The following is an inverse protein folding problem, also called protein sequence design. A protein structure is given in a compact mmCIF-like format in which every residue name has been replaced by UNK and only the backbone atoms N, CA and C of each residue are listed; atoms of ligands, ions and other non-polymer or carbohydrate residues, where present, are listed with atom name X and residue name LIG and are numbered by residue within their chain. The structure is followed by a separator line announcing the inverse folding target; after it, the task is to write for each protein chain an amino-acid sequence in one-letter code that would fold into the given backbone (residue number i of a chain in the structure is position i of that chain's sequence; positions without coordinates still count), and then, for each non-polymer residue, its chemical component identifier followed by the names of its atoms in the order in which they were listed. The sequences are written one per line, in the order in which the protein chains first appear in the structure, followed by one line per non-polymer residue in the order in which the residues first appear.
data_IF_191406202147
#
_entry.id   IF_191406202147
#
_cell.length_a   1.000
_cell.length_b   1.000
_cell.length_c   1.000
_cell.angle_alpha   90.00
_cell.angle_beta   90.00
_cell.angle_gamma   90.00
#
_symmetry.space_group_name_H-M   'P 1'
#
loop_
_entity.id
_entity.type
_entity.pdbx_description
1 polymer ?
#
# COMPACT_ATOMS: atom_id res chain seq x y z
N UNK A 1 -31.95 -89.64 11.60
CA UNK A 1 -32.53 -88.63 10.73
C UNK A 1 -31.91 -87.50 10.59
N UNK A 2 -30.84 -87.93 9.16
CA UNK A 2 -31.10 -88.10 7.97
C UNK A 2 -32.17 -87.06 7.71
N UNK A 3 -32.22 -86.41 6.39
CA UNK A 3 -33.30 -85.80 5.50
C UNK A 3 -33.44 -84.18 6.35
N UNK A 4 -32.10 -83.18 5.96
CA UNK A 4 -32.40 -81.85 6.15
C UNK A 4 -31.06 -81.02 5.20
N UNK A 5 -30.24 -81.64 4.66
CA UNK A 5 -29.38 -81.47 3.61
C UNK A 5 -29.36 -81.04 2.52
N UNK A 6 -30.40 -80.89 1.55
CA UNK A 6 -30.09 -81.15 0.17
C UNK A 6 -31.16 -80.09 -0.91
N UNK A 7 -31.59 -78.96 -0.07
CA UNK A 7 -32.28 -78.08 -0.65
C UNK A 7 -32.21 -76.45 -0.83
N UNK A 8 -30.69 -76.19 0.21
CA UNK A 8 -30.72 -74.62 -0.28
C UNK A 8 -29.13 -74.26 -1.27
N UNK A 9 -29.03 -75.59 -2.53
CA UNK A 9 -27.94 -75.33 -3.03
C UNK A 9 -28.11 -75.55 -4.40
N UNK A 10 -29.55 -75.06 -4.69
CA UNK A 10 -30.10 -75.05 -6.26
C UNK A 10 -30.84 -73.58 -6.38
N UNK A 11 -30.48 -72.38 -5.79
CA UNK A 11 -31.39 -71.47 -6.35
C UNK A 11 -30.48 -70.64 -6.02
N UNK A 12 -29.30 -70.33 -7.11
CA UNK A 12 -28.91 -69.24 -7.25
C UNK A 12 -27.96 -68.79 -8.78
N UNK A 13 -28.77 -68.88 -9.97
CA UNK A 13 -28.47 -68.74 -11.16
C UNK A 13 -29.44 -68.09 -12.22
N UNK A 14 -29.61 -66.90 -11.92
CA UNK A 14 -29.69 -66.28 -12.67
C UNK A 14 -29.79 -64.48 -12.57
N UNK A 15 -28.83 -63.95 -12.68
CA UNK A 15 -29.04 -62.44 -12.70
C UNK A 15 -28.21 -62.27 -13.95
N UNK A 16 -29.06 -61.52 -14.99
CA UNK A 16 -28.42 -60.95 -16.06
C UNK A 16 -27.33 -59.51 -16.22
N UNK A 17 -26.26 -59.77 -16.93
CA UNK A 17 -25.44 -58.70 -17.14
C UNK A 17 -25.82 -56.89 -17.11
N UNK A 18 -24.59 -56.12 -17.19
CA UNK A 18 -24.47 -54.65 -17.64
C UNK A 18 -25.69 -53.87 -17.62
N UNK A 19 -25.69 -52.89 -16.55
CA UNK A 19 -25.57 -51.72 -16.55
C UNK A 19 -24.26 -50.88 -16.24
N UNK A 20 -23.70 -50.66 -17.29
CA UNK A 20 -22.52 -49.92 -17.12
C UNK A 20 -22.75 -48.48 -16.96
N UNK A 21 -22.41 -48.34 -15.33
CA UNK A 21 -22.39 -46.93 -14.82
C UNK A 21 -20.68 -46.60 -15.33
N UNK A 22 -20.86 -45.65 -16.14
CA UNK A 22 -20.07 -44.70 -16.66
C UNK A 22 -19.56 -44.33 -15.26
N UNK A 23 -18.69 -44.46 -14.52
CA UNK A 23 -18.12 -43.61 -13.79
C UNK A 23 -17.37 -42.85 -14.37
N UNK A 24 -18.03 -41.88 -14.99
CA UNK A 24 -17.01 -40.66 -15.31
C UNK A 24 -15.59 -40.62 -14.32
N UNK A 25 -14.37 -41.04 -14.82
CA UNK A 25 -13.49 -40.31 -14.21
C UNK A 25 -13.82 -39.07 -13.75
N UNK A 26 -13.94 -38.49 -12.75
CA UNK A 26 -13.50 -37.17 -11.94
C UNK A 26 -12.06 -36.97 -12.64
N UNK A 27 -11.90 -35.83 -12.99
CA UNK A 27 -10.65 -35.46 -12.83
C UNK A 27 -9.91 -35.23 -11.77
N UNK A 28 -9.51 -35.85 -11.15
CA UNK A 28 -8.55 -35.66 -9.72
C UNK A 28 -8.15 -34.28 -9.33
N UNK A 29 -9.35 -33.41 -9.13
CA UNK A 29 -9.13 -31.68 -8.27
C UNK A 29 -8.37 -32.44 -7.04
N UNK A 30 -6.94 -31.98 -6.99
CA UNK A 30 -6.64 -32.25 -5.56
C UNK A 30 -7.44 -31.09 -4.32
N UNK A 31 -7.73 -30.98 -4.24
CA UNK A 31 -7.96 -29.83 -2.80
C UNK A 31 -6.86 -28.92 -2.26
N UNK A 32 -7.06 -27.26 -2.04
CA UNK A 32 -5.58 -26.38 -2.16
C UNK A 32 -4.73 -26.97 -0.90
N UNK A 33 -5.21 -27.58 0.08
CA UNK A 33 -3.85 -27.99 1.15
C UNK A 33 -2.90 -29.22 0.40
N UNK A 34 -3.82 -29.78 -0.35
CA UNK A 34 -2.86 -31.40 -0.99
C UNK A 34 -2.07 -30.73 -2.47
N UNK A 35 -2.66 -29.55 -2.79
CA UNK A 35 -2.35 -29.08 -4.46
C UNK A 35 -0.91 -27.96 -4.20
N UNK A 36 -1.11 -27.43 -2.54
CA UNK A 36 0.20 -26.24 -1.86
C UNK A 36 -0.06 -26.92 -0.92
N UNK A 37 1.02 -27.96 -1.09
CA UNK A 37 1.52 -28.24 0.72
C UNK A 37 2.83 -27.45 1.04
N UNK A 38 2.81 -27.08 2.25
CA UNK A 38 4.10 -25.54 2.53
C UNK A 38 4.27 -26.49 3.99
N UNK A 39 5.62 -26.25 4.45
CA UNK A 39 6.01 -26.44 5.79
C UNK A 39 6.33 -25.07 6.18
N UNK A 40 6.73 -24.31 7.12
CA UNK A 40 6.94 -23.46 8.34
C UNK A 40 7.74 -23.67 9.13
N UNK A 41 9.32 -23.35 9.03
CA UNK A 41 10.43 -23.46 10.31
C UNK A 41 11.06 -22.12 10.96
N UNK A 42 10.60 -21.67 11.86
CA UNK A 42 11.08 -20.46 12.46
C UNK A 42 12.89 -20.98 12.81
N UNK A 43 13.77 -19.61 12.40
CA UNK A 43 15.18 -19.85 12.78
C UNK A 43 15.38 -18.40 13.92
N UNK A 44 16.27 -18.59 14.61
CA UNK A 44 16.94 -17.19 15.22
C UNK A 44 16.22 -15.98 14.74
N UNK A 45 16.07 -15.53 13.39
CA UNK A 45 15.91 -14.10 12.69
C UNK A 45 14.91 -14.34 11.36
N UNK A 46 14.44 -15.51 11.23
CA UNK A 46 13.63 -15.59 9.93
C UNK A 46 12.78 -16.37 9.72
N UNK A 47 11.51 -16.42 9.55
CA UNK A 47 10.78 -17.70 9.01
C UNK A 47 11.04 -18.62 7.27
N UNK A 48 11.37 -19.51 7.76
CA UNK A 48 11.70 -20.19 6.12
C UNK A 48 9.95 -21.55 5.89
N UNK A 49 9.57 -20.69 4.93
CA UNK A 49 8.57 -21.39 4.09
C UNK A 49 9.08 -22.38 2.85
N UNK A 50 8.82 -23.32 2.97
CA UNK A 50 9.36 -24.26 1.88
C UNK A 50 7.99 -25.08 1.38
N UNK A 51 7.85 -24.40 0.33
CA UNK A 51 6.41 -25.20 -0.76
C UNK A 51 6.94 -26.22 -1.54
N UNK A 52 6.08 -27.12 -1.98
CA UNK A 52 6.37 -28.35 -2.57
C UNK A 52 4.36 -28.29 -3.78
N UNK A 53 4.55 -27.36 -4.66
CA UNK A 53 3.24 -28.11 -5.30
C UNK A 53 3.38 -28.77 -6.28
N UNK A 54 2.10 -29.37 -6.44
CA UNK A 54 1.84 -30.31 -7.30
C UNK A 54 2.43 -30.17 -8.35
N UNK A 55 2.52 -31.66 -9.60
CA UNK A 55 2.40 -31.07 -10.63
C UNK A 55 1.03 -31.01 -11.24
N UNK A 56 0.79 -30.02 -11.99
CA UNK A 56 -0.27 -29.78 -12.73
C UNK A 56 -0.87 -28.60 -12.30
N UNK A 57 -0.07 -27.99 -11.08
CA UNK A 57 -0.47 -26.85 -10.32
C UNK A 57 0.38 -25.48 -10.08
N UNK A 58 0.29 -24.79 -9.92
CA UNK A 58 1.23 -23.36 -10.09
C UNK A 58 0.53 -22.42 -9.08
N UNK A 59 1.36 -21.48 -8.38
CA UNK A 59 0.95 -20.14 -7.17
C UNK A 59 1.57 -19.01 -7.70
N UNK A 60 0.62 -17.83 -8.05
CA UNK A 60 0.81 -16.73 -8.37
C UNK A 60 2.02 -15.77 -7.79
N UNK A 61 3.13 -15.55 -7.79
CA UNK A 61 3.77 -14.69 -6.63
C UNK A 61 3.30 -13.37 -6.68
N UNK A 62 2.57 -12.72 -7.24
CA UNK A 62 1.79 -11.42 -6.58
C UNK A 62 0.85 -11.55 -5.80
N UNK A 63 0.18 -12.59 -5.31
CA UNK A 63 -0.90 -13.18 -4.75
C UNK A 63 -0.18 -13.88 -3.39
N UNK A 64 0.47 -13.69 -2.91
CA UNK A 64 1.30 -14.23 -1.63
C UNK A 64 1.15 -12.92 -0.56
N UNK A 65 0.38 -13.39 0.36
CA UNK A 65 0.67 -12.26 1.84
C UNK A 65 0.52 -13.10 2.93
N UNK A 66 1.49 -12.42 4.11
CA UNK A 66 1.85 -12.74 4.91
C UNK A 66 1.20 -12.35 6.15
N UNK A 67 1.08 -12.93 7.17
CA UNK A 67 0.83 -11.76 8.41
C UNK A 67 0.81 -12.20 9.43
N UNK A 68 1.03 -11.75 10.40
CA UNK A 68 1.33 -12.12 11.94
C UNK A 68 -0.02 -12.08 13.08
N UNK A 69 -0.63 -13.09 13.01
CA UNK A 69 -1.73 -12.57 14.28
C UNK A 69 -1.52 -12.72 15.87
N UNK A 70 -0.07 -12.43 16.09
CA UNK A 70 0.33 -12.38 17.50
C UNK A 70 0.74 -11.15 17.69
N UNK A 71 0.18 -10.25 18.45
CA UNK A 71 0.86 -8.61 18.71
C UNK A 71 1.97 -8.42 18.82
N UNK A 72 2.69 -9.32 19.23
CA UNK A 72 4.31 -9.44 20.02
C UNK A 72 5.27 -9.55 18.81
N UNK A 73 4.32 -10.20 17.26
CA UNK A 73 5.72 -10.28 16.56
C UNK A 73 5.32 -9.99 15.76
N UNK A 74 6.27 -9.11 14.94
CA UNK A 74 6.38 -8.33 13.45
C UNK A 74 6.81 -9.21 12.66
N UNK A 75 6.44 -9.24 11.28
CA UNK A 75 6.98 -9.59 10.34
C UNK A 75 7.51 -8.51 9.53
N UNK A 76 8.87 -8.65 8.47
CA UNK A 76 9.23 -8.00 7.38
C UNK A 76 9.12 -8.35 6.20
N UNK A 77 9.75 -7.67 5.59
CA UNK A 77 9.47 -8.18 4.11
C UNK A 77 9.85 -9.40 3.80
N UNK A 78 8.82 -10.22 3.02
CA UNK A 78 8.80 -11.48 2.68
C UNK A 78 9.93 -11.27 1.25
N UNK A 79 10.89 -12.69 1.75
CA UNK A 79 11.53 -12.25 0.17
C UNK A 79 11.84 -13.59 -0.48
N UNK A 80 10.56 -13.62 -1.78
CA UNK A 80 10.44 -14.41 -3.08
C UNK A 80 11.32 -14.62 -3.51
N UNK A 81 11.78 -16.05 -4.14
CA UNK A 81 13.23 -16.28 -5.18
C UNK A 81 11.81 -15.84 -6.91
N UNK A 82 12.90 -15.83 -7.45
CA UNK A 82 12.90 -15.68 -9.26
C UNK A 82 11.95 -17.02 -9.82
N UNK A 83 10.30 -16.78 -10.01
CA UNK A 83 9.66 -17.93 -10.42
C UNK A 83 9.32 -17.85 -12.21
N UNK A 84 8.72 -18.18 -12.85
CA UNK A 84 8.58 -18.72 -13.99
C UNK A 84 7.60 -17.55 -14.45
N UNK A 85 7.39 -17.07 -15.69
CA UNK A 85 7.25 -16.42 -16.50
C UNK A 85 6.06 -17.12 -17.21
N UNK A 86 4.77 -17.19 -16.65
CA UNK A 86 3.72 -17.68 -17.04
C UNK A 86 2.72 -16.89 -18.12
N UNK A 87 2.31 -17.00 -19.09
CA UNK A 87 1.56 -16.26 -19.52
C UNK A 87 -0.28 -16.67 -20.07
N UNK A 88 -1.40 -16.02 -19.06
CA UNK A 88 -2.37 -16.63 -19.39
C UNK A 88 -3.82 -15.77 -19.89
N UNK A 89 -4.68 -16.52 -19.72
CA UNK A 89 -5.67 -15.70 -20.66
C UNK A 89 -6.79 -15.08 -19.64
N UNK A 90 -5.94 -15.30 -18.52
CA UNK A 90 -6.74 -14.37 -17.22
C UNK A 90 -6.33 -12.88 -16.83
N UNK A 91 -5.03 -13.09 -16.82
CA UNK A 91 -3.79 -12.33 -16.58
C UNK A 91 -3.17 -11.60 -17.00
N UNK A 92 -2.75 -12.39 -18.07
CA UNK A 92 -2.25 -11.97 -19.45
C UNK A 92 -0.45 -12.65 -18.68
N UNK A 93 0.62 -11.78 -18.53
CA UNK A 93 1.85 -12.33 -18.16
C UNK A 93 1.91 -11.98 -16.78
N UNK A 94 2.28 -13.20 -16.07
CA UNK A 94 2.45 -13.25 -14.64
C UNK A 94 3.48 -14.07 -14.30
N UNK A 95 4.27 -14.46 -13.14
CA UNK A 95 5.11 -14.65 -12.35
C UNK A 95 4.12 -15.89 -12.03
N UNK A 96 5.04 -16.83 -11.80
CA UNK A 96 4.22 -18.21 -11.68
C UNK A 96 5.14 -18.73 -10.28
N UNK A 97 5.16 -20.03 -9.50
CA UNK A 97 5.83 -20.48 -9.22
C UNK A 97 5.42 -22.33 -8.98
N UNK A 98 5.90 -22.88 -9.50
CA UNK A 98 6.15 -24.17 -9.78
C UNK A 98 7.02 -25.38 -8.90
N UNK A 99 6.50 -26.56 -8.62
CA UNK A 99 7.34 -27.57 -8.03
C UNK A 99 7.71 -27.16 -6.68
N UNK A 100 9.28 -27.26 -6.03
CA UNK A 100 9.66 -26.92 -4.67
C UNK A 100 10.39 -25.30 -5.11
N UNK A 101 10.02 -24.55 -3.71
CA UNK A 101 10.55 -23.24 -4.21
C UNK A 101 10.48 -23.02 -2.50
N UNK A 102 11.39 -21.78 -1.63
CA UNK A 102 11.56 -21.60 -0.50
C UNK A 102 11.42 -20.02 -0.48
N UNK A 103 10.66 -19.10 0.63
CA UNK A 103 10.37 -18.02 1.28
C UNK A 103 10.76 -17.88 2.58
N UNK A 104 11.57 -16.61 2.50
CA UNK A 104 12.49 -16.40 3.64
C UNK A 104 11.62 -14.99 3.94
N UNK A 105 11.27 -15.46 5.37
CA UNK A 105 10.50 -13.86 6.16
C UNK A 105 11.31 -13.44 7.21
N UNK A 106 12.25 -12.16 7.35
CA UNK A 106 12.40 -11.68 8.54
C UNK A 106 11.32 -11.63 9.60
N UNK A 107 11.52 -11.77 10.87
CA UNK A 107 10.76 -11.50 12.17
C UNK A 107 11.28 -10.98 13.49
N UNK A 108 10.59 -9.97 14.31
CA UNK A 108 11.01 -9.34 15.27
C UNK A 108 9.95 -9.77 16.39
N UNK A 109 10.80 -9.83 17.30
CA UNK A 109 9.70 -9.84 18.85
C UNK A 109 9.88 -8.80 19.52
N UNK A 110 8.50 -8.26 20.17
CA UNK A 110 8.82 -6.88 20.99
C UNK A 110 8.31 -7.63 22.44
N UNK A 111 8.11 -9.14 22.77
CA UNK A 111 8.05 -9.88 24.01
C UNK A 111 8.48 -10.63 23.73
N UNK A 112 8.79 -11.99 24.79
CA UNK A 112 9.74 -12.93 25.29
C UNK A 112 7.89 -14.30 24.78
N UNK A 113 8.11 -13.99 23.69
CA UNK A 113 7.07 -15.08 22.48
C UNK A 113 7.62 -15.95 22.26
N UNK A 114 7.15 -17.48 22.86
CA UNK A 114 7.61 -18.39 22.16
C UNK A 114 7.02 -19.17 21.15
N UNK A 115 5.62 -18.80 20.81
CA UNK A 115 4.66 -19.12 19.67
C UNK A 115 4.34 -17.77 18.86
N UNK A 116 4.30 -18.12 17.59
CA UNK A 116 3.77 -17.52 16.60
C UNK A 116 2.41 -18.03 15.83
N UNK A 117 1.45 -16.99 15.77
CA UNK A 117 0.09 -17.16 14.95
C UNK A 117 0.44 -16.83 13.23
N UNK A 118 1.06 -17.65 12.97
CA UNK A 118 1.40 -17.18 10.89
C UNK A 118 0.33 -17.16 10.40
N UNK A 119 -0.46 -16.45 9.78
CA UNK A 119 -1.15 -16.34 8.45
C UNK A 119 -0.76 -16.42 7.32
N UNK A 120 -0.97 -17.48 6.49
CA UNK A 120 -0.23 -17.38 4.78
C UNK A 120 -1.68 -16.80 4.21
N UNK A 121 -2.11 -16.22 3.04
CA UNK A 121 -2.63 -15.98 2.06
C UNK A 121 -2.11 -16.29 0.40
N UNK A 122 -2.51 -17.17 0.03
CA UNK A 122 -2.23 -17.38 -0.97
C UNK A 122 -3.17 -18.00 -2.47
N UNK A 123 -2.76 -18.02 -3.39
CA UNK A 123 -3.95 -18.39 -4.81
C UNK A 123 -3.32 -18.87 -5.92
N UNK A 124 -3.45 -19.98 -6.56
CA UNK A 124 -3.11 -20.55 -7.36
C UNK A 124 -3.93 -20.90 -8.30
N UNK A 125 -4.05 -21.94 -9.43
CA UNK A 125 -4.44 -22.98 -10.08
C UNK A 125 -4.13 -24.04 -10.34
N UNK A 126 -5.20 -24.99 -11.52
CA UNK A 126 -4.28 -25.93 -12.11
C UNK A 126 -4.52 -25.42 -13.46
N UNK A 127 -3.44 -26.67 -13.96
CA UNK A 127 -3.63 -26.46 -15.37
C UNK A 127 -4.83 -27.40 -16.64
N UNK A 128 -5.65 -27.48 -15.96
CA UNK A 128 -6.87 -28.08 -16.53
C UNK A 128 -7.68 -26.88 -16.79
N UNK A 129 -7.01 -25.72 -16.31
CA UNK A 129 -8.39 -24.24 -16.54
C UNK A 129 -8.84 -23.97 -14.79
N UNK A 130 -8.71 -24.82 -14.18
CA UNK A 130 -9.20 -24.49 -12.30
C UNK A 130 -8.75 -23.49 -11.74
N UNK A 131 -8.80 -22.24 -11.41
CA UNK A 131 -8.51 -21.48 -10.32
C UNK A 131 -9.43 -21.43 -9.29
N UNK A 132 -8.50 -21.55 -8.05
CA UNK A 132 -9.02 -21.58 -6.32
C UNK A 132 -8.90 -20.51 -6.39
N UNK A 133 -10.32 -19.52 -5.22
CA UNK A 133 -10.19 -18.71 -4.60
C UNK A 133 -9.25 -18.31 -3.49
N UNK A 134 -8.74 -17.31 -3.58
CA UNK A 134 -7.56 -17.08 -2.55
C UNK A 134 -7.72 -17.54 -1.29
N UNK A 135 -6.57 -19.14 -0.85
CA UNK A 135 -6.79 -19.72 0.46
C UNK A 135 -6.03 -18.61 1.80
N UNK A 136 -6.85 -19.23 2.83
CA UNK A 136 -5.66 -18.72 3.81
C UNK A 136 -5.87 -19.82 4.89
N UNK A 137 -4.27 -19.93 5.15
CA UNK A 137 -4.03 -20.79 6.06
C UNK A 137 -3.38 -20.62 7.40
N UNK A 138 -3.76 -20.86 8.85
CA UNK A 138 -3.36 -20.31 9.87
C UNK A 138 -2.50 -21.34 10.45
N UNK A 139 -0.67 -20.90 10.77
CA UNK A 139 0.30 -22.43 11.93
C UNK A 139 0.33 -21.79 12.54
N UNK A 140 0.55 -22.58 13.68
CA UNK A 140 1.11 -22.15 14.96
C UNK A 140 2.81 -22.64 14.52
N UNK A 141 3.53 -21.34 14.86
CA UNK A 141 4.85 -21.55 14.64
C UNK A 141 5.73 -21.78 16.13
N UNK A 142 6.14 -22.84 16.62
CA UNK A 142 7.45 -22.13 17.78
C UNK A 142 8.62 -21.91 17.46
N UNK A 143 8.84 -20.85 18.46
CA UNK A 143 9.84 -19.63 17.89
C UNK A 143 10.89 -20.10 19.08
N UNK A 144 12.22 -20.52 18.38
CA UNK A 144 13.18 -20.35 19.37
C UNK A 144 13.54 -19.65 20.63
N UNK A 145 13.22 -20.23 22.00
CA UNK A 145 13.81 -19.74 23.08
C UNK A 145 15.05 -19.20 23.30
N UNK A 146 14.92 -17.69 22.97
CA UNK A 146 16.66 -17.11 23.21
C UNK A 146 17.12 -17.15 21.60
N UNK A 147 17.59 -15.90 21.39
CA UNK A 147 18.00 -14.65 22.43
C UNK A 147 16.93 -13.62 21.81
N UNK A 148 16.75 -12.45 22.54
CA UNK A 148 16.80 -11.13 22.09
C UNK A 148 17.90 -11.16 21.49
N UNK A 149 17.47 -10.74 20.02
CA UNK A 149 18.65 -10.03 19.09
C UNK A 149 17.82 -8.87 19.32
N UNK A 150 18.92 -7.70 20.49
CA UNK A 150 20.00 -6.94 20.10
C UNK A 150 20.35 -7.38 18.45
N UNK A 151 20.13 -6.30 18.08
CA UNK A 151 20.99 -5.63 16.73
C UNK A 151 22.61 -6.34 16.64
N UNK A 152 22.68 -6.96 16.08
CA UNK A 152 23.76 -7.94 16.11
C UNK A 152 23.85 -8.75 14.60
N UNK A 153 24.49 -7.40 13.53
CA UNK A 153 25.23 -7.62 12.51
C UNK A 153 25.22 -8.79 11.74
N UNK A 154 24.06 -9.69 11.21
CA UNK A 154 24.66 -10.41 9.62
C UNK A 154 25.30 -9.50 8.98
N UNK A 155 27.08 -10.76 8.70
CA UNK A 155 27.74 -9.72 7.60
C UNK A 155 27.46 -9.53 6.26
N UNK A 156 26.49 -8.63 5.85
CA UNK A 156 26.09 -8.33 4.96
C UNK A 156 26.57 -6.59 4.89
N UNK A 157 26.60 -6.24 5.16
CA UNK A 157 27.55 -4.74 5.58
C UNK A 157 26.44 -3.83 5.76
N UNK A 158 24.95 -4.28 6.18
CA UNK A 158 23.50 -3.64 6.05
C UNK A 158 23.82 -3.41 7.46
N UNK A 159 24.34 -2.18 8.22
CA UNK A 159 23.57 -1.29 9.07
C UNK A 159 21.86 -1.26 9.72
N UNK A 160 21.94 -1.29 10.65
CA UNK A 160 20.24 -0.77 11.15
C UNK A 160 19.76 0.25 10.84
N UNK A 161 18.28 0.32 10.70
CA UNK A 161 17.82 1.86 10.05
C UNK A 161 18.53 3.28 10.93
N UNK A 162 17.77 3.08 12.41
CA UNK A 162 18.61 3.64 13.65
C UNK A 162 20.15 3.86 13.67
N UNK A 163 20.89 2.96 13.12
CA UNK A 163 22.59 3.44 13.09
C UNK A 163 22.67 3.64 11.78
N UNK A 164 22.02 3.35 10.56
CA UNK A 164 22.43 4.01 9.66
C UNK A 164 21.59 4.97 9.19
N UNK A 165 20.72 6.14 9.71
CA UNK A 165 20.31 7.07 10.22
C UNK A 165 19.99 7.73 11.29
N UNK A 166 21.17 8.24 11.79
CA UNK A 166 20.65 9.07 13.80
C UNK A 166 20.60 10.44 13.36
N UNK A 167 19.21 10.06 14.13
CA UNK A 167 18.09 11.52 14.29
C UNK A 167 18.54 12.12 15.39
N UNK A 168 18.56 13.26 15.18
CA UNK A 168 18.98 14.08 16.38
C UNK A 168 17.81 15.64 16.33
N UNK A 169 17.63 16.56 16.98
CA UNK A 169 16.54 17.25 17.30
C UNK A 169 17.06 18.79 18.10
N UNK A 170 16.81 19.75 17.68
CA UNK A 170 17.49 20.81 18.67
C UNK A 170 16.28 22.03 18.25
N UNK A 171 15.54 22.76 19.42
CA UNK A 171 14.89 23.45 19.25
C UNK A 171 15.91 24.93 19.13
N UNK A 172 15.51 25.77 17.95
CA UNK A 172 16.68 26.85 17.37
C UNK A 172 15.70 28.06 17.92
N UNK A 173 15.65 29.15 18.47
CA UNK A 173 14.70 29.99 18.76
C UNK A 173 13.16 29.63 19.38
N UNK A 174 12.72 30.46 18.91
CA UNK A 174 11.02 30.47 19.63
C UNK A 174 10.45 29.90 19.17
N UNK A 175 10.07 29.74 17.66
CA UNK A 175 9.71 28.79 16.47
C UNK A 175 10.10 28.34 15.99
N UNK A 176 11.59 27.61 15.48
CA UNK A 176 12.05 26.60 14.95
C UNK A 176 12.44 25.73 15.57
N UNK A 177 12.09 24.48 15.19
CA UNK A 177 12.86 23.30 15.22
C UNK A 177 13.60 22.79 14.28
N UNK A 178 14.94 22.45 14.43
CA UNK A 178 15.80 21.65 13.30
C UNK A 178 15.99 20.68 13.59
N UNK A 179 15.69 19.44 13.47
CA UNK A 179 16.26 17.61 12.94
C UNK A 179 17.38 17.71 11.71
N UNK A 180 17.95 16.86 12.98
CA UNK A 180 19.43 16.38 11.09
C UNK A 180 19.15 14.95 11.69
N UNK A 181 19.78 14.52 10.40
CA UNK A 181 20.21 13.18 10.15
C UNK A 181 21.40 13.14 10.21
N UNK A 182 22.48 12.14 10.96
CA UNK A 182 23.68 11.79 10.50
C UNK A 182 23.36 10.76 9.81
N UNK A 183 23.92 10.71 8.07
CA UNK A 183 23.87 8.85 7.17
C UNK A 183 25.35 8.45 7.28
N UNK A 184 25.53 7.43 7.81
CA UNK A 184 26.84 6.54 7.83
C UNK A 184 27.12 6.21 6.16
N UNK A 185 28.56 6.13 5.89
CA UNK A 185 28.98 6.32 4.72
C UNK A 185 28.56 4.78 3.65
N UNK A 186 28.17 4.82 2.73
CA UNK A 186 27.15 4.20 1.63
C UNK A 186 26.01 3.84 2.10
N UNK A 187 25.20 4.88 2.66
CA UNK A 187 23.77 5.71 2.24
C UNK A 187 23.39 6.55 2.18
N UNK A 188 22.26 6.37 1.91
CA UNK A 188 21.56 7.71 1.33
C UNK A 188 19.90 8.09 1.99
N UNK A 189 19.45 9.31 2.09
CA UNK A 189 18.13 9.49 2.06
C UNK A 189 17.52 10.28 0.97
N UNK A 190 16.27 9.90 0.58
CA UNK A 190 15.39 10.46 -0.22
C UNK A 190 14.59 12.01 -0.21
N UNK A 191 15.08 12.82 -0.74
CA UNK A 191 14.62 13.99 -0.55
C UNK A 191 13.01 14.10 -0.28
N UNK A 192 12.66 13.84 -1.31
CA UNK A 192 11.35 14.30 -1.43
C UNK A 192 10.13 12.80 -0.39
N UNK A 193 11.07 11.76 0.69
CA UNK A 193 10.36 11.03 1.48
C UNK A 193 10.23 11.76 2.48
N UNK A 194 11.03 12.62 2.67
CA UNK A 194 10.95 13.26 4.22
C UNK A 194 8.91 13.78 4.57
N UNK A 195 8.48 13.24 5.47
CA UNK A 195 7.18 13.76 6.17
C UNK A 195 7.19 14.02 7.61
N UNK A 196 6.50 15.31 8.06
CA UNK A 196 6.49 15.61 9.72
C UNK A 196 5.24 15.34 10.12
N UNK A 197 5.37 14.95 11.36
CA UNK A 197 3.61 14.63 11.99
C UNK A 197 4.45 15.23 13.61
N UNK A 198 3.61 16.09 14.87
CA UNK A 198 3.33 15.90 15.45
C UNK A 198 1.76 16.00 16.72
N UNK A 199 2.64 15.21 17.74
CA UNK A 199 0.96 15.01 18.21
C UNK A 199 0.49 16.28 19.03
N UNK A 200 -0.59 17.14 18.38
CA UNK A 200 -1.81 18.04 18.99
C UNK A 200 -0.94 18.78 20.19
N UNK A 201 0.21 19.28 20.20
CA UNK A 201 0.59 20.42 20.85
C UNK A 201 0.65 22.09 20.54
N UNK A 202 1.30 21.84 19.25
CA UNK A 202 1.71 22.65 17.98
C UNK A 202 1.49 22.30 17.03
N UNK A 203 1.13 23.85 16.01
CA UNK A 203 1.07 23.49 13.84
C UNK A 203 2.56 23.58 13.46
N UNK A 204 2.87 22.61 12.89
CA UNK A 204 4.39 22.33 12.49
C UNK A 204 3.99 23.22 11.11
N UNK A 205 4.95 24.18 10.51
CA UNK A 205 4.57 25.09 9.07
C UNK A 205 5.63 23.95 7.84
N UNK A 206 5.43 24.40 6.70
CA UNK A 206 6.77 23.66 6.08
C UNK A 206 7.62 23.56 5.77
N UNK A 207 8.36 22.34 6.00
CA UNK A 207 9.66 22.28 5.87
C UNK A 207 10.18 22.34 5.24
N UNK A 208 11.50 23.32 5.28
CA UNK A 208 12.67 23.85 4.65
C UNK A 208 13.76 22.69 4.66
N UNK A 209 14.04 21.84 3.37
CA UNK A 209 15.18 21.07 3.74
C UNK A 209 16.01 21.54 2.26
N UNK A 210 17.16 21.46 2.64
CA UNK A 210 18.18 21.87 1.17
C UNK A 210 17.81 21.27 0.17
N UNK A 211 18.82 21.60 -0.75
CA UNK A 211 18.55 20.59 -2.26
C UNK A 211 19.72 19.55 -1.92
N UNK A 212 19.16 18.70 -2.32
CA UNK A 212 19.87 16.94 -2.49
C UNK A 212 21.06 17.08 -3.69
N UNK A 213 21.69 15.97 -3.51
CA UNK A 213 22.63 15.42 -4.59
C UNK A 213 21.86 14.75 -5.67
N UNK A 214 21.97 14.81 -6.95
CA UNK A 214 21.25 14.36 -7.67
C UNK A 214 21.66 12.84 -7.88
N UNK A 215 21.09 11.54 -8.00
CA UNK A 215 21.43 10.31 -8.24
C UNK A 215 20.61 10.01 -9.30
N UNK A 216 21.01 8.81 -9.83
CA UNK A 216 20.10 8.05 -10.48
C UNK A 216 19.91 6.32 -10.22
N UNK A 217 18.80 6.45 -10.09
CA UNK A 217 17.96 4.40 -9.30
C UNK A 217 17.67 4.60 -10.57
N UNK A 218 17.73 2.72 -10.69
CA UNK A 218 17.44 2.15 -11.53
C UNK A 218 15.34 1.75 -11.84
N UNK A 219 14.88 1.85 -10.82
CA UNK A 219 13.46 1.64 -10.19
C UNK A 219 13.27 3.28 -10.42
N UNK A 220 13.19 4.52 -10.12
CA UNK A 220 13.22 5.80 -9.97
C UNK A 220 13.71 6.83 -10.86
N UNK A 221 14.93 6.29 -11.55
CA UNK A 221 15.15 7.21 -12.81
C UNK A 221 15.95 8.85 -11.60
N UNK A 222 16.27 9.49 -12.12
CA UNK A 222 17.29 10.91 -11.75
C UNK A 222 16.14 11.08 -10.45
N UNK A 223 16.70 11.35 -9.35
CA UNK A 223 15.90 11.45 -7.94
C UNK A 223 17.23 12.46 -6.72
N UNK A 224 16.89 13.22 -6.51
CA UNK A 224 17.60 13.97 -5.27
C UNK A 224 17.38 13.00 -4.21
N UNK A 225 18.68 12.74 -3.42
CA UNK A 225 19.09 12.07 -2.54
C UNK A 225 20.07 12.96 -0.91
N UNK A 226 20.11 12.23 -0.03
CA UNK A 226 20.92 13.00 0.87
C UNK A 226 22.44 11.93 1.08
N UNK A 227 23.17 12.49 1.37
CA UNK A 227 24.36 11.58 1.63
C UNK A 227 24.89 12.42 3.01
N UNK A 228 26.00 11.77 3.92
CA UNK A 228 26.41 12.04 5.06
C UNK A 228 25.47 12.57 6.29
N UNK A 229 24.97 13.48 5.78
CA UNK A 229 24.14 14.45 6.44
C UNK A 229 23.33 16.03 6.00
N UNK A 230 21.86 15.95 6.44
CA UNK A 230 20.79 16.36 6.30
C UNK A 230 20.24 17.34 7.36
N UNK A 231 19.32 18.63 7.05
CA UNK A 231 19.21 19.53 8.51
C UNK A 231 17.60 19.44 7.59
N UNK A 232 16.58 19.55 8.50
CA UNK A 232 14.84 19.81 7.98
C UNK A 232 14.69 20.65 9.45
N UNK A 233 14.39 22.55 8.25
CA UNK A 233 13.89 23.27 9.38
C UNK A 233 12.59 23.72 9.76
N UNK A 234 12.32 23.19 10.73
CA UNK A 234 10.36 23.35 10.66
C UNK A 234 10.63 24.51 11.27
N UNK A 235 9.99 25.34 10.98
CA UNK A 235 9.10 26.14 11.37
C UNK A 235 7.49 25.79 12.38
N UNK A 236 7.38 26.02 13.14
CA UNK A 236 6.23 25.58 14.46
C UNK A 236 5.51 26.81 15.07
N UNK A 237 4.27 26.78 15.20
CA UNK A 237 3.38 27.84 16.03
C UNK A 237 2.48 26.99 17.00
N UNK A 238 2.29 27.54 18.15
CA UNK A 238 2.00 26.66 19.36
C UNK A 238 0.98 27.99 20.11
N UNK A 239 -0.17 28.06 20.78
CA UNK A 239 -1.29 28.64 21.31
C UNK A 239 -0.43 29.20 22.94
N UNK A 240 0.43 28.50 23.54
CA UNK A 240 0.87 29.29 24.70
C UNK A 240 2.39 29.42 24.59
N UNK A 241 2.79 30.39 25.53
CA UNK A 241 3.99 30.48 25.77
C UNK A 241 4.85 30.20 26.88
N UNK A 242 3.99 28.77 27.43
CA UNK A 242 4.56 28.09 28.34
C UNK A 242 5.76 27.22 27.66
N UNK A 243 6.27 26.57 28.35
CA UNK A 243 7.27 25.86 28.15
C UNK A 243 6.56 24.09 27.98
N UNK A 244 6.54 23.39 27.06
CA UNK A 244 5.95 22.04 26.95
C UNK A 244 7.16 21.00 26.00
N UNK A 245 6.52 19.98 26.10
CA UNK A 245 7.63 18.70 25.58
C UNK A 245 6.65 18.22 24.45
N UNK A 246 7.23 17.94 23.45
CA UNK A 246 6.73 18.13 22.65
C UNK A 246 7.22 16.65 21.57
N UNK A 247 6.17 15.59 21.21
CA UNK A 247 6.99 14.59 20.24
C UNK A 247 6.56 14.99 18.75
N UNK A 248 7.58 14.81 18.08
CA UNK A 248 7.92 15.33 16.53
C UNK A 248 8.50 13.73 16.01
N UNK A 249 7.59 13.37 15.16
CA UNK A 249 7.45 11.87 14.27
C UNK A 249 7.71 12.52 12.67
N UNK A 250 8.94 12.04 12.42
CA UNK A 250 9.63 11.96 10.97
C UNK A 250 9.74 10.77 10.34
N UNK A 251 8.64 10.61 9.07
CA UNK A 251 8.70 9.94 8.58
C UNK A 251 9.68 9.92 6.85
N UNK A 252 10.42 8.80 6.98
CA UNK A 252 11.70 9.09 5.84
C UNK A 252 12.07 8.01 5.02
N UNK A 253 12.61 7.54 3.72
CA UNK A 253 13.25 6.25 3.48
C UNK A 253 14.72 6.61 2.71
N UNK A 254 15.48 5.14 3.18
CA UNK A 254 16.54 5.36 2.52
C UNK A 254 17.32 3.81 2.20
N UNK A 255 18.21 3.97 1.33
CA UNK A 255 18.72 2.93 0.26
C UNK A 255 20.34 2.95 1.18
N UNK A 256 20.86 1.71 1.30
CA UNK A 256 22.35 1.29 0.82
C UNK A 256 22.45 1.20 -0.43
N UNK A 257 23.88 1.72 -0.91
CA UNK A 257 24.66 1.72 -2.72
C UNK A 257 24.72 0.78 -3.32
N UNK A 258 24.28 0.29 -4.07
CA UNK A 258 24.24 -0.79 -4.65
C UNK A 258 23.97 -2.06 -3.87
N UNK A 259 22.75 -1.82 -3.35
CA UNK A 259 21.91 -2.53 -1.98
C UNK A 259 20.55 -2.47 -2.14
N UNK A 260 19.75 -3.19 -1.50
CA UNK A 260 18.61 -3.15 -0.59
C UNK A 260 18.24 -1.45 -0.16
N UNK A 261 17.00 -1.45 -0.48
CA UNK A 261 16.08 -0.09 0.10
C UNK A 261 15.67 -0.41 1.42
N UNK A 262 15.51 0.10 2.29
CA UNK A 262 14.88 0.64 3.54
C UNK A 262 13.22 0.56 3.22
N UNK A 263 12.32 -0.17 3.88
CA UNK A 263 10.80 0.45 3.55
C UNK A 263 10.50 1.36 4.63
N UNK A 264 10.11 2.64 4.34
CA UNK A 264 9.29 3.64 5.33
C UNK A 264 9.70 3.36 6.95
N UNK A 265 10.65 4.15 7.16
CA UNK A 265 11.07 4.42 8.50
C UNK A 265 10.60 5.50 9.29
N UNK A 266 9.65 5.25 10.18
CA UNK A 266 9.28 6.22 11.55
C UNK A 266 10.31 6.12 12.29
N UNK A 267 10.72 7.49 12.59
CA UNK A 267 11.21 7.79 13.48
C UNK A 267 10.74 8.94 14.91
N UNK A 268 10.78 9.24 15.90
CA UNK A 268 10.61 9.93 16.20
C UNK A 268 11.57 10.39 17.76
N UNK A 269 11.09 11.82 17.81
CA UNK A 269 12.06 12.28 18.55
C UNK A 269 11.25 13.60 19.92
N UNK A 270 11.46 13.61 21.07
CA UNK A 270 10.82 14.33 22.39
C UNK A 270 11.79 15.40 22.59
N UNK A 271 11.02 16.69 22.30
CA UNK A 271 11.92 17.97 22.05
C UNK A 271 11.31 18.75 23.31
N UNK A 272 11.63 19.64 24.39
CA UNK A 272 11.10 20.53 25.42
C UNK A 272 11.52 21.82 24.53
N UNK A 273 10.30 22.35 24.24
CA UNK A 273 9.83 23.94 23.63
C UNK A 273 10.28 24.42 25.19
N UNK A 274 11.36 25.86 24.72
CA UNK A 274 11.23 26.79 26.37
C UNK A 274 10.07 27.68 26.38
N UNK A 275 9.65 28.35 27.60
CA UNK A 275 8.96 29.28 27.54
C UNK A 275 9.30 30.26 26.49
N UNK A 276 8.58 30.91 25.99
CA UNK A 276 9.08 32.29 25.00
C UNK A 276 8.42 33.11 24.56
N UNK A 277 8.22 34.14 25.43
CA UNK A 277 7.51 35.71 25.00
C UNK A 277 7.96 36.57 23.62
N UNK A 278 8.93 35.84 23.05
CA UNK A 278 9.37 36.63 21.66
C UNK A 278 8.57 35.67 20.15
N UNK A 279 7.40 35.79 19.68
CA UNK A 279 7.27 35.17 18.33
C UNK A 279 7.94 35.87 17.20
N UNK A 280 8.89 35.26 16.82
CA UNK A 280 9.00 35.40 15.13
C UNK A 280 7.76 35.64 13.59
N UNK A 281 7.00 36.37 13.42
CA UNK A 281 5.86 36.39 12.57
C UNK A 281 6.68 35.90 11.71
N UNK A 282 6.05 34.64 11.41
CA UNK A 282 6.04 33.61 9.83
C UNK A 282 6.28 34.79 8.55
N UNK A 283 7.32 34.82 8.18
CA UNK A 283 7.62 35.54 6.85
C UNK A 283 6.39 35.33 5.82
N UNK A 284 5.27 35.82 5.76
CA UNK A 284 4.74 35.45 4.82
C UNK A 284 4.56 35.07 3.50
N UNK A 285 5.56 34.27 2.89
CA UNK A 285 5.39 33.72 1.52
C UNK A 285 4.93 32.61 1.18
N UNK A 286 3.57 32.41 1.28
CA UNK A 286 2.18 31.87 1.01
C UNK A 286 1.79 31.90 -0.45
N UNK A 287 2.71 30.95 -1.24
CA UNK A 287 2.33 30.31 -2.64
C UNK A 287 1.21 29.42 -2.00
N UNK A 288 -0.39 30.10 -1.43
CA UNK A 288 -1.21 29.56 -1.48
C UNK A 288 -1.79 28.51 -2.77
N UNK A 289 -1.65 27.04 -3.13
CA UNK A 289 -1.81 26.58 -4.32
C UNK A 289 -3.58 27.32 -3.63
N UNK A 290 -4.35 27.98 -3.76
CA UNK A 290 -5.58 28.76 -3.89
C UNK A 290 -6.73 27.51 -4.66
N UNK A 291 -7.46 26.81 -5.04
CA UNK A 291 -7.70 26.29 -5.58
C UNK A 291 -8.83 27.18 -6.65
N UNK A 292 -8.56 27.27 -8.35
CA UNK A 292 -9.05 28.08 -9.36
C UNK A 292 -10.73 28.54 -8.71
N UNK A 293 -11.37 27.44 -8.02
CA UNK A 293 -12.95 27.28 -7.45
C UNK A 293 -12.68 28.72 -6.13
N UNK A 294 -12.06 28.22 -5.51
CA UNK A 294 -11.84 29.40 -4.16
C UNK A 294 -11.46 30.55 -4.92
N UNK A 295 -10.61 30.99 -5.47
CA UNK A 295 -10.50 32.14 -6.86
C UNK A 295 -11.63 33.02 -6.82
N UNK A 296 -12.21 31.96 -7.40
CA UNK A 296 -13.47 32.74 -7.99
C UNK A 296 -14.61 32.62 -7.35
N UNK A 297 -14.70 32.15 -5.88
CA UNK A 297 -15.37 32.69 -4.98
C UNK A 297 -14.68 33.83 -3.91
N UNK A 298 -14.06 34.22 -3.99
CA UNK A 298 -13.34 35.45 -3.75
C UNK A 298 -13.76 36.69 -4.40
N UNK A 299 -13.40 36.05 -6.10
CA UNK A 299 -13.74 37.54 -6.37
C UNK A 299 -15.12 37.74 -6.98
N UNK A 300 -16.48 36.49 -6.58
CA UNK A 300 -17.43 36.85 -6.11
C UNK A 300 -18.06 37.76 -4.92
N UNK A 301 -17.21 37.48 -3.99
CA UNK A 301 -17.42 38.23 -2.40
C UNK A 301 -17.16 39.13 -2.57
N UNK A 302 -15.93 40.19 -3.28
CA UNK A 302 -15.67 41.23 -3.01
C UNK A 302 -16.23 42.04 -4.30
N UNK A 303 -16.20 41.51 -5.41
CA UNK A 303 -16.72 42.58 -6.66
C UNK A 303 -18.24 43.29 -6.38
N UNK A 304 -18.67 43.95 -7.18
CA UNK A 304 -19.84 44.39 -7.19
C UNK A 304 -20.51 44.01 -7.79
N UNK A 305 -21.62 43.66 -7.25
CA UNK A 305 -23.11 42.56 -7.69
C UNK A 305 -22.98 42.67 -9.11
N UNK A 306 -23.09 44.22 -9.78
CA UNK A 306 -23.44 44.57 -11.30
C UNK A 306 -22.61 43.72 -12.35
N UNK A 307 -21.20 43.73 -11.56
CA UNK A 307 -20.07 43.37 -12.45
C UNK A 307 -20.07 41.70 -12.55
N UNK A 308 -20.60 41.58 -11.27
CA UNK A 308 -20.74 39.49 -11.28
C UNK A 308 -21.61 39.19 -12.37
N UNK A 309 -23.06 39.70 -12.20
CA UNK A 309 -24.04 39.63 -12.77
C UNK A 309 -23.97 39.65 -14.89
N UNK A 310 -22.72 40.84 -14.97
CA UNK A 310 -22.32 41.17 -16.20
C UNK A 310 -21.29 39.92 -16.71
N UNK A 311 -20.68 39.35 -16.21
CA UNK A 311 -19.38 38.46 -16.16
C UNK A 311 -19.95 36.93 -16.37
N UNK A 312 -21.06 37.05 -15.72
CA UNK A 312 -21.78 35.42 -15.72
C UNK A 312 -22.75 35.53 -16.73
N UNK A 313 -23.41 36.69 -16.81
CA UNK A 313 -23.96 36.21 -18.54
C UNK A 313 -23.61 37.11 -19.52
N UNK A 314 -22.07 37.55 -19.60
CA UNK A 314 -21.77 37.92 -20.69
C UNK A 314 -20.93 36.18 -21.13
N UNK A 315 -20.15 35.48 -20.20
CA UNK A 315 -19.49 34.37 -20.58
C UNK A 315 -20.46 33.54 -20.92
N UNK A 316 -21.46 33.10 -20.26
CA UNK A 316 -22.77 32.31 -20.34
C UNK A 316 -23.48 32.59 -21.83
N UNK A 317 -23.65 33.99 -22.41
CA UNK A 317 -23.64 34.08 -23.64
C UNK A 317 -22.80 33.81 -24.72
N UNK A 318 -21.57 33.69 -24.63
CA UNK A 318 -20.41 33.35 -25.15
C UNK A 318 -20.47 31.70 -25.11
N UNK A 319 -20.44 31.30 -24.39
CA UNK A 319 -20.68 29.76 -24.04
C UNK A 319 -21.69 29.16 -25.13
N UNK A 320 -22.99 29.93 -25.11
CA UNK A 320 -24.44 29.34 -25.77
C UNK A 320 -24.16 29.82 -27.29
N UNK A 321 -23.13 30.22 -27.88
CA UNK A 321 -22.49 30.49 -29.71
C UNK A 321 -21.60 29.30 -29.61
N UNK A 322 -20.94 28.29 -28.66
CA UNK A 322 -20.00 27.72 -28.88
C UNK A 322 -20.80 26.93 -29.87
N UNK A 323 -19.90 25.70 -30.92
CA UNK A 323 -20.30 25.24 -31.98
C UNK A 323 -20.48 23.66 -32.15
N UNK A 324 -20.58 23.86 -30.36
CA UNK A 324 -21.06 22.10 -29.69
C UNK A 324 -22.74 22.51 -29.32
N UNK A 325 -23.05 23.46 -29.50
CA UNK A 325 -24.44 23.76 -28.94
C UNK A 325 -25.48 24.48 -30.47
N UNK A 326 -24.84 24.98 -31.35
CA UNK A 326 -25.42 25.19 -32.15
C UNK A 326 -26.29 23.87 -33.10
N UNK A 327 -25.83 23.03 -33.09
CA UNK A 327 -27.19 21.55 -33.95
C UNK A 327 -28.33 21.75 -33.06
N UNK A 328 -28.33 22.08 -31.98
CA UNK A 328 -29.69 22.27 -31.54
C UNK A 328 -30.67 23.16 -31.98
N UNK A 329 -29.73 23.96 -32.60
CA UNK A 329 -31.03 25.64 -32.47
C UNK A 329 -31.53 25.36 -33.50
N UNK A 330 -31.63 24.36 -35.12
CA UNK A 330 -32.20 24.03 -36.05
C UNK A 330 -33.57 23.22 -35.57
N UNK A 331 -33.52 22.50 -34.46
CA UNK A 331 -34.51 21.68 -34.21
C UNK A 331 -35.56 22.92 -33.44
N UNK A 332 -35.16 23.21 -32.76
CA UNK A 332 -36.00 24.14 -31.66
C UNK A 332 -36.45 25.27 -32.27
N UNK A 333 -35.79 26.09 -33.57
CA UNK A 333 -36.48 27.16 -34.04
C UNK A 333 -37.28 26.43 -35.75
N UNK A 334 -36.96 25.15 -35.80
CA UNK A 334 -38.12 24.27 -36.89
C UNK A 334 -39.33 24.41 -36.00
N UNK A 335 -39.45 23.93 -34.88
CA UNK A 335 -40.82 23.51 -33.90
C UNK A 335 -41.57 24.90 -33.84
N UNK A 336 -41.01 25.98 -33.65
CA UNK A 336 -41.78 27.55 -33.31
C UNK A 336 -41.89 27.97 -34.55
N UNK A 337 -41.00 27.81 -35.59
CA UNK A 337 -41.82 28.38 -37.03
C UNK A 337 -42.95 27.15 -37.89
N UNK A 338 -42.86 25.96 -37.00
CA UNK A 338 -44.11 25.03 -37.49
C UNK A 338 -45.12 25.63 -36.77
N UNK A 339 -45.71 26.24 -36.16
CA UNK A 339 -46.93 26.92 -34.77
C UNK A 339 -47.90 27.74 -35.35
N UNK A 340 -47.22 28.19 -36.25
CA UNK A 340 -48.47 29.02 -36.73
C UNK A 340 -48.80 31.19 -36.35
N UNK A 341 -49.18 31.68 -36.48
CA UNK A 341 -49.20 33.37 -36.73
C UNK A 341 -49.63 33.55 -35.31
N UNK A 342 -49.67 32.66 -34.54
CA UNK A 342 -49.90 33.96 -33.25
C UNK A 342 -49.13 33.40 -31.50
N UNK A 343 -47.31 33.09 -31.62
CA UNK A 343 -46.89 32.79 -30.97
C UNK A 343 -46.69 33.81 -29.94
N UNK A 344 -46.71 33.98 -28.84
CA UNK A 344 -46.37 35.03 -27.94
C UNK A 344 -45.10 34.43 -27.05
N UNK A 345 -44.51 35.26 -26.69
CA UNK A 345 -43.52 35.03 -26.20
C UNK A 345 -43.51 34.46 -24.53
N UNK A 346 -44.63 34.51 -24.08
CA UNK A 346 -45.06 34.14 -22.49
C UNK A 346 -45.02 32.97 -22.42
N UNK A 347 -45.79 31.82 -23.84
CA UNK A 347 -45.64 30.18 -23.40
C UNK A 347 -44.44 29.86 -23.24
N UNK A 348 -43.25 30.24 -23.37
CA UNK A 348 -41.65 29.55 -23.05
C UNK A 348 -41.87 29.50 -21.78
N UNK A 349 -42.19 30.15 -20.57
CA UNK A 349 -42.17 30.42 -19.68
C UNK A 349 -43.23 29.48 -18.52
N UNK A 350 -43.95 28.69 -18.95
CA UNK A 350 -45.22 28.25 -18.02
C UNK A 350 -44.90 26.65 -18.18
#
# INVERSE_FOLDING_TARGET
MHYWYSLAAKLLLLIPSLAGFAVAEAQDVLPPEEAFPYTIEASSDQLLLKFEVQDGYYLYRERFDFASQTAAVTLGAAVLPSGEIHEDEFFGVVETYRGQFEVSIPYWRSTETDELDFQLTAQGCADIGLCYPPQRWTSNVSLPKGSSLFFGTSDSGLLPADEAFVLDGRVDGANQITLSWRIEPGYYLYSEKFAFNTGSEIQLGAARIPAGEPHYDEYFGDVEVFYNYVEAELPFSRASPDAIEVVIDATLQGCKVDSVCYPVIAQSIVLDLPASGTFAAAVDDTVLFVSEQDRLAMLVLNSSWWLVLGTFYGLGLLLAFTPCVLPMVPILSGIIAGQGDNVTAGRGFA
#
